data_IF_421161151825
#
_entry.id   IF_421161151825
#
_cell.length_a   1.000
_cell.length_b   1.000
_cell.length_c   1.000
_cell.angle_alpha   90.00
_cell.angle_beta   90.00
_cell.angle_gamma   90.00
#
_symmetry.space_group_name_H-M   'P 1'
#
loop_
_entity.id
_entity.type
_entity.pdbx_description
1 polymer ?
#
# COMPACT_ATOMS: atom_id res chain seq x y z
N UNK A 1 -20.32 6.41 -22.56
CA UNK A 1 -20.34 5.73 -21.24
C UNK A 1 -19.57 3.96 -21.35
N UNK A 2 -18.01 4.15 -21.80
CA UNK A 2 -17.60 2.87 -21.35
C UNK A 2 -17.57 1.93 -20.59
N UNK A 3 -18.56 1.04 -20.76
CA UNK A 3 -18.43 -0.04 -19.93
C UNK A 3 -17.55 -0.67 -19.73
N UNK A 4 -16.20 -0.25 -18.28
CA UNK A 4 -15.17 -1.22 -18.18
C UNK A 4 -15.02 -2.29 -18.04
N UNK A 5 -15.21 -3.11 -19.02
CA UNK A 5 -15.17 -5.07 -19.40
C UNK A 5 -14.58 -5.33 -18.03
N UNK A 6 -14.91 -5.70 -16.96
CA UNK A 6 -14.59 -6.56 -15.74
C UNK A 6 -14.49 -7.74 -16.38
N UNK A 7 -12.83 -8.27 -15.94
CA UNK A 7 -12.32 -9.51 -16.27
C UNK A 7 -13.47 -10.85 -15.66
N UNK A 8 -13.98 -11.68 -16.11
CA UNK A 8 -14.52 -12.76 -15.50
C UNK A 8 -13.52 -13.62 -15.02
N UNK A 9 -12.50 -13.47 -13.76
CA UNK A 9 -11.75 -14.04 -13.04
C UNK A 9 -12.13 -15.41 -12.57
N UNK A 10 -11.67 -16.51 -12.79
CA UNK A 10 -11.75 -17.87 -11.74
C UNK A 10 -11.55 -17.69 -10.83
N UNK A 11 -12.41 -18.51 -9.95
CA UNK A 11 -11.90 -18.62 -8.56
C UNK A 11 -10.39 -18.80 -8.30
N UNK A 12 -9.40 -19.31 -8.71
CA UNK A 12 -8.42 -19.61 -8.64
C UNK A 12 -7.56 -17.94 -8.93
N UNK A 13 -8.03 -17.68 -9.75
CA UNK A 13 -7.32 -15.75 -9.87
C UNK A 13 -8.20 -14.85 -9.15
N UNK A 14 -8.78 -15.41 -8.74
CA UNK A 14 -9.49 -14.41 -7.80
C UNK A 14 -8.72 -14.53 -6.42
N UNK A 15 -8.51 -15.77 -5.55
CA UNK A 15 -7.66 -16.20 -4.43
C UNK A 15 -6.04 -15.74 -4.83
N UNK A 16 -5.31 -15.99 -5.91
CA UNK A 16 -4.06 -15.32 -6.17
C UNK A 16 -3.94 -13.68 -6.03
N UNK A 17 -5.10 -13.37 -6.56
CA UNK A 17 -5.64 -11.89 -6.24
C UNK A 17 -5.35 -11.26 -5.04
N UNK A 18 -6.26 -12.00 -3.97
CA UNK A 18 -6.34 -11.66 -2.99
C UNK A 18 -4.48 -11.97 -2.16
N UNK A 19 -4.56 -13.35 -2.32
CA UNK A 19 -3.02 -13.22 -1.20
C UNK A 19 -2.15 -12.38 -1.86
N UNK A 20 -2.12 -11.85 -3.47
CA UNK A 20 -0.99 -10.88 -3.59
C UNK A 20 -0.97 -9.43 -2.96
N UNK A 21 -2.06 -9.19 -3.50
CA UNK A 21 -2.78 -7.92 -2.55
C UNK A 21 -2.37 -7.78 -1.33
N UNK A 22 -3.02 -8.88 -0.45
CA UNK A 22 -2.77 -8.42 1.14
C UNK A 22 -1.68 -8.46 1.57
N UNK A 23 -0.38 -9.24 0.77
CA UNK A 23 0.86 -9.67 0.44
C UNK A 23 1.80 -8.04 0.31
N UNK A 24 1.20 -8.06 -0.54
CA UNK A 24 1.41 -6.29 -0.94
C UNK A 24 1.35 -4.75 0.11
N UNK A 25 -0.33 -5.48 0.57
CA UNK A 25 -0.62 -4.62 1.64
C UNK A 25 0.29 -4.46 2.82
N UNK A 26 0.53 -6.11 3.22
CA UNK A 26 1.31 -6.24 4.63
C UNK A 26 2.57 -5.51 4.41
N UNK A 27 3.39 -5.59 3.20
CA UNK A 27 4.56 -4.91 2.46
C UNK A 27 4.81 -3.03 2.85
N UNK A 28 3.70 -2.63 2.52
CA UNK A 28 3.72 -1.44 2.42
C UNK A 28 3.28 -0.42 3.84
N UNK A 29 2.57 -0.97 5.03
CA UNK A 29 2.72 -1.62 6.23
C UNK A 29 3.86 -0.91 7.10
N UNK A 30 4.71 -1.87 6.04
CA UNK A 30 6.28 -2.07 7.07
C UNK A 30 6.89 -0.88 6.23
N UNK A 31 6.58 -0.67 5.30
CA UNK A 31 7.47 0.66 4.77
C UNK A 31 7.06 1.62 5.22
N UNK A 32 5.72 2.14 6.03
CA UNK A 32 5.06 2.92 6.23
C UNK A 32 5.44 2.91 8.03
N UNK A 33 5.69 2.15 8.71
CA UNK A 33 6.14 2.03 9.96
C UNK A 33 7.93 2.45 9.79
N UNK A 34 8.17 1.91 9.17
CA UNK A 34 9.67 2.11 8.98
C UNK A 34 9.94 3.80 8.64
N UNK A 35 9.01 4.33 7.73
CA UNK A 35 8.62 5.52 7.36
C UNK A 35 8.70 7.07 8.49
N UNK A 36 8.03 5.98 9.61
CA UNK A 36 7.10 6.60 10.20
C UNK A 36 8.57 6.47 11.33
N UNK A 37 9.53 5.69 12.03
CA UNK A 37 10.48 6.07 12.74
C UNK A 37 11.48 6.80 12.19
N UNK A 38 11.76 6.48 10.66
CA UNK A 38 12.54 7.81 10.09
C UNK A 38 12.20 9.06 10.00
N UNK A 39 10.72 8.98 10.07
CA UNK A 39 10.53 10.49 10.40
C UNK A 39 11.19 11.03 11.81
N UNK A 40 10.22 10.47 12.69
CA UNK A 40 10.76 10.80 14.03
C UNK A 40 12.14 11.09 14.15
N UNK A 41 12.94 10.11 13.74
CA UNK A 41 14.18 10.25 14.24
C UNK A 41 15.07 11.23 13.57
N UNK A 42 14.71 11.79 12.44
CA UNK A 42 15.26 13.25 11.13
C UNK A 42 14.22 14.44 11.74
N UNK A 43 13.38 14.33 12.56
CA UNK A 43 12.69 15.67 13.30
C UNK A 43 13.68 15.61 14.85
N UNK A 44 14.05 14.51 15.30
CA UNK A 44 14.61 14.72 16.41
C UNK A 44 16.23 15.49 15.96
N UNK A 45 16.75 15.14 15.14
CA UNK A 45 18.23 16.05 14.49
C UNK A 45 17.89 16.93 13.36
N UNK A 46 16.91 17.49 13.69
CA UNK A 46 16.18 18.54 12.59
C UNK A 46 16.59 18.59 11.25
N UNK A 47 16.37 17.38 10.98
CA UNK A 47 16.80 17.05 9.01
C UNK A 47 15.92 17.13 8.75
N UNK A 48 14.95 16.84 9.11
CA UNK A 48 13.25 16.40 8.35
C UNK A 48 12.84 16.76 7.06
N UNK A 49 12.71 16.08 5.97
CA UNK A 49 12.99 16.38 4.53
C UNK A 49 11.56 15.71 4.22
N UNK A 50 10.88 16.31 2.70
CA UNK A 50 9.72 16.11 2.08
C UNK A 50 9.87 14.27 1.73
N UNK A 51 11.24 13.97 1.71
CA UNK A 51 11.45 12.25 1.43
C UNK A 51 10.89 11.59 2.88
N UNK A 52 11.05 11.71 3.95
CA UNK A 52 10.70 11.33 4.98
C UNK A 52 9.14 11.10 5.33
N UNK A 53 8.74 11.56 4.96
CA UNK A 53 7.15 12.16 4.79
C UNK A 53 6.84 11.15 4.08
N UNK A 54 6.84 11.66 2.57
CA UNK A 54 7.03 10.68 1.71
C UNK A 54 6.36 9.17 1.56
N UNK A 55 7.88 8.44 2.20
CA UNK A 55 7.75 7.13 2.59
C UNK A 55 6.87 6.83 3.37
N UNK A 56 6.13 7.48 4.63
CA UNK A 56 5.12 7.12 5.31
C UNK A 56 3.76 6.94 4.49
N UNK A 57 3.74 8.28 3.81
CA UNK A 57 2.51 9.13 3.59
C UNK A 57 1.79 7.74 2.08
N UNK A 58 3.45 7.17 1.49
CA UNK A 58 3.23 6.69 -0.03
C UNK A 58 3.20 5.08 1.12
N UNK A 59 3.40 4.26 2.11
CA UNK A 59 3.29 3.16 2.39
C UNK A 59 1.86 2.90 2.73
N UNK A 60 1.12 3.94 3.96
CA UNK A 60 -0.23 3.95 4.29
C UNK A 60 -1.06 3.95 3.17
N UNK A 61 -0.80 4.77 1.83
CA UNK A 61 -1.83 5.03 0.76
C UNK A 61 -1.73 3.78 -0.51
N UNK A 62 -0.03 2.84 -0.74
CA UNK A 62 -0.40 1.79 -1.01
C UNK A 62 -1.21 0.68 -0.34
N UNK A 63 -0.88 0.60 1.00
CA UNK A 63 -1.59 -0.86 1.56
C UNK A 63 -3.26 -0.19 1.53
N UNK A 64 -3.73 1.09 2.36
CA UNK A 64 -4.84 1.09 1.72
C UNK A 64 -5.46 0.94 -0.31
N UNK A 65 -4.50 0.85 -0.82
CA UNK A 65 -4.74 0.83 -2.41
C UNK A 65 -4.81 -0.99 -2.48
N UNK A 66 -4.11 -1.36 -2.29
CA UNK A 66 -4.23 -2.91 -1.95
C UNK A 66 -5.12 -3.95 -1.49
N UNK A 67 -5.13 -3.15 -0.45
CA UNK A 67 -6.21 -3.78 0.75
C UNK A 67 -7.71 -3.86 -0.31
N UNK A 68 -7.89 -2.54 -0.59
CA UNK A 68 -8.95 -2.17 -1.46
C UNK A 68 -9.20 -3.23 -3.01
N UNK A 69 -8.17 -3.39 -3.46
CA UNK A 69 -8.34 -4.00 -4.92
C UNK A 69 -8.44 -6.00 -4.28
N UNK A 70 -7.84 -6.03 -3.46
CA UNK A 70 -7.95 -7.30 -2.80
C UNK A 70 -9.54 -7.93 -2.23
N UNK A 71 -10.44 -6.75 -1.70
CA UNK A 71 -11.45 -6.81 -1.53
C UNK A 71 -12.75 -6.44 -2.64
N UNK A 72 -12.41 -6.13 -3.69
CA UNK A 72 -13.30 -5.19 -4.49
C UNK A 72 -13.55 -6.86 -5.89
N UNK A 73 -15.06 -7.04 -5.70
CA UNK A 73 -15.14 -7.74 -6.35
C UNK A 73 -15.37 -7.83 -7.62
#
# INVERSE_FOLDING_TARGET
MKHAHTPHLTCRQKEQKIVFCLTAAAASIVLALWGFAWTLDAAAHGTLSVLHLGSLIGGMLMARVFTRIAYRA
#
